data_IF_252556013950
#
_entry.id   IF_252556013950
#
_cell.length_a   1.000
_cell.length_b   1.000
_cell.length_c   1.000
_cell.angle_alpha   90.00
_cell.angle_beta   90.00
_cell.angle_gamma   90.00
#
_symmetry.space_group_name_H-M   'P 1'
#
loop_
_entity.id
_entity.type
_entity.pdbx_description
1 polymer ?
#
# COMPACT_ATOMS: atom_id res chain seq x y z
N UNK A 1 -16.89 -1.24 7.04
CA UNK A 1 -15.82 -1.76 6.95
C UNK A 1 -15.82 -3.52 6.38
N UNK A 2 -15.23 -4.32 5.43
CA UNK A 2 -15.40 -5.37 5.15
C UNK A 2 -13.80 -6.16 5.84
N UNK A 3 -14.81 -7.53 6.38
CA UNK A 3 -13.37 -8.04 6.75
C UNK A 3 -12.43 -9.29 5.55
N UNK A 4 -12.92 -8.73 4.51
CA UNK A 4 -12.10 -9.34 3.93
C UNK A 4 -10.75 -7.83 3.75
N UNK A 5 -11.03 -6.63 3.86
CA UNK A 5 -10.18 -5.58 3.76
C UNK A 5 -9.16 -5.73 5.21
N UNK A 6 -9.81 -6.09 6.53
CA UNK A 6 -9.24 -6.15 7.59
C UNK A 6 -8.47 -7.37 7.50
N UNK A 7 -8.75 -8.46 6.83
CA UNK A 7 -7.77 -9.49 6.85
C UNK A 7 -6.47 -9.06 5.79
N UNK A 8 -6.52 -8.51 4.57
CA UNK A 8 -5.72 -7.94 3.33
C UNK A 8 -4.56 -7.36 4.64
N UNK A 9 -4.82 -6.19 5.14
CA UNK A 9 -4.03 -5.45 6.15
C UNK A 9 -3.37 -6.51 6.96
N UNK A 10 -3.99 -7.27 7.95
CA UNK A 10 -3.28 -8.61 8.67
C UNK A 10 -2.24 -9.21 7.63
N UNK A 11 -2.83 -9.33 6.11
CA UNK A 11 -1.78 -10.37 5.53
C UNK A 11 -0.81 -9.26 5.15
N UNK A 12 -0.72 -8.21 4.63
CA UNK A 12 0.28 -7.16 3.99
C UNK A 12 1.66 -7.10 5.62
N UNK A 13 1.15 -6.56 6.45
CA UNK A 13 2.06 -6.08 7.80
C UNK A 13 2.56 -7.71 8.06
N UNK A 14 1.78 -8.81 8.35
CA UNK A 14 2.57 -9.82 8.00
C UNK A 14 3.13 -10.51 7.40
N UNK A 15 3.45 -10.27 5.94
CA UNK A 15 4.08 -10.54 4.73
C UNK A 15 5.72 -9.74 5.14
N UNK A 16 5.37 -8.27 5.53
CA UNK A 16 6.46 -7.30 5.91
C UNK A 16 6.29 -6.66 6.75
N UNK A 17 7.25 -7.69 7.93
CA UNK A 17 7.20 -7.41 8.93
C UNK A 17 7.59 -5.54 9.71
N UNK A 18 8.49 -5.19 8.60
CA UNK A 18 9.07 -3.90 8.51
C UNK A 18 8.15 -2.56 8.96
N UNK A 19 6.23 -3.11 8.51
CA UNK A 19 5.77 -1.95 8.69
C UNK A 19 5.07 -2.30 9.78
N UNK A 20 5.48 -3.12 10.60
CA UNK A 20 4.39 -3.42 11.95
C UNK A 20 4.08 -1.98 12.88
N UNK A 21 5.61 -1.19 13.10
CA UNK A 21 5.42 -0.03 12.92
C UNK A 21 4.22 0.95 12.81
N UNK A 22 3.53 0.98 11.61
CA UNK A 22 2.83 1.81 11.08
C UNK A 22 1.52 1.15 11.43
N UNK A 23 0.86 -0.16 11.72
CA UNK A 23 -0.20 -0.56 12.43
C UNK A 23 0.21 -0.20 13.80
N UNK A 24 1.02 -0.18 14.43
CA UNK A 24 0.80 -0.23 15.70
C UNK A 24 0.75 1.14 16.23
N UNK A 25 1.22 2.39 15.21
CA UNK A 25 0.78 4.44 15.42
C UNK A 25 -0.51 4.09 15.00
N UNK A 26 -0.83 3.59 13.84
CA UNK A 26 -2.21 3.58 13.54
C UNK A 26 -3.39 2.89 15.03
N UNK A 27 -3.18 1.83 15.28
CA UNK A 27 -4.16 0.96 15.95
C UNK A 27 -4.14 2.38 17.38
N UNK A 28 -2.86 3.39 17.63
CA UNK A 28 -2.77 3.50 18.89
C UNK A 28 -4.07 4.93 18.69
N UNK A 29 -3.60 5.96 17.32
CA UNK A 29 -4.33 6.65 17.08
C UNK A 29 -5.50 6.59 16.86
N UNK A 30 -6.54 4.92 16.66
CA UNK A 30 -7.64 5.02 16.06
C UNK A 30 -8.65 4.00 17.01
N UNK A 31 -8.18 4.04 18.34
CA UNK A 31 -8.97 3.23 19.20
C UNK A 31 -8.43 1.47 19.22
N UNK A 32 -7.61 1.25 18.77
CA UNK A 32 -7.35 0.03 18.65
C UNK A 32 -8.20 -1.23 17.14
N UNK A 33 -8.45 0.21 16.81
CA UNK A 33 -9.28 -0.24 14.96
C UNK A 33 -8.58 -0.43 14.18
N UNK A 34 -8.48 -1.49 13.08
CA UNK A 34 -8.17 -1.27 12.11
C UNK A 34 -9.12 -0.27 11.00
N UNK A 35 -8.68 0.73 10.31
CA UNK A 35 -9.35 1.36 9.72
C UNK A 35 -8.18 1.12 7.79
N UNK A 36 -8.87 0.29 6.98
CA UNK A 36 -7.86 -0.68 5.88
C UNK A 36 -7.34 0.67 4.95
N UNK A 37 -8.51 1.68 4.92
CA UNK A 37 -7.97 2.59 3.70
C UNK A 37 -6.57 3.80 4.85
N UNK A 38 -6.52 3.95 5.76
CA UNK A 38 -5.99 5.13 6.60
C UNK A 38 -4.55 3.82 6.90
N UNK A 39 -4.48 2.60 6.80
CA UNK A 39 -3.16 1.76 7.08
C UNK A 39 -2.49 1.82 5.51
N UNK A 40 -3.57 1.69 4.44
CA UNK A 40 -2.62 1.39 3.63
C UNK A 40 -2.00 2.98 2.88
N UNK A 41 -2.86 3.94 3.33
CA UNK A 41 -2.48 5.41 2.74
C UNK A 41 -0.75 5.49 3.83
N UNK A 42 -1.41 5.19 4.91
CA UNK A 42 -0.20 5.29 5.27
C UNK A 42 1.64 4.61 5.36
N UNK A 43 1.03 3.32 5.07
CA UNK A 43 2.25 2.23 4.22
C UNK A 43 2.91 3.27 3.37
N UNK A 44 2.23 3.44 2.34
CA UNK A 44 2.19 3.94 0.99
C UNK A 44 3.35 5.31 1.39
N UNK A 45 2.82 5.83 2.55
CA UNK A 45 4.09 7.22 3.13
C UNK A 45 5.46 6.57 3.86
N UNK A 46 5.09 5.65 4.51
CA UNK A 46 6.59 4.88 5.05
C UNK A 46 7.64 4.46 3.69
N UNK A 47 6.70 3.96 2.84
CA UNK A 47 7.12 2.89 1.28
C UNK A 47 7.77 4.56 0.40
N UNK A 48 7.33 5.90 0.63
CA UNK A 48 8.11 6.60 -0.37
C UNK A 48 8.68 7.18 0.81
N UNK A 49 9.20 7.22 2.08
CA UNK A 49 10.33 7.51 2.89
C UNK A 49 11.44 6.99 3.35
N UNK A 50 11.24 5.90 2.65
CA UNK A 50 12.45 4.77 2.96
C UNK A 50 12.61 4.15 1.47
N UNK A 51 12.54 4.46 0.31
CA UNK A 51 12.39 4.13 -0.74
C UNK A 51 13.85 4.34 -0.97
N UNK A 52 14.86 5.03 -0.70
CA UNK A 52 16.42 4.64 -0.46
C UNK A 52 17.27 3.98 0.26
N UNK A 53 16.38 3.32 1.52
CA UNK A 53 16.78 2.63 2.65
C UNK A 53 16.94 1.53 2.39
N UNK A 54 15.49 0.98 1.12
CA UNK A 54 14.81 -0.39 1.33
C UNK A 54 14.11 -0.48 0.37
N UNK A 55 15.11 -0.14 -0.66
CA UNK A 55 15.12 -0.75 -2.16
C UNK A 55 14.16 -1.87 -2.73
N UNK A 56 15.28 -2.88 -1.88
CA UNK A 56 14.51 -4.07 -1.96
C UNK A 56 13.09 -4.41 -1.51
N UNK A 57 12.36 -4.02 -0.14
CA UNK A 57 11.85 -4.40 0.11
C UNK A 57 10.19 -3.62 -0.53
N UNK A 58 10.76 -2.69 -0.87
CA UNK A 58 9.39 -1.59 -1.51
C UNK A 58 9.26 -2.31 -3.23
N UNK A 59 10.63 -2.73 -3.51
CA UNK A 59 9.97 -3.53 -4.80
C UNK A 59 9.11 -4.99 -4.42
N UNK A 60 8.83 -5.88 -3.02
CA UNK A 60 8.90 -6.72 -2.36
C UNK A 60 6.90 -6.49 -2.12
N UNK A 61 7.07 -5.21 -1.17
CA UNK A 61 5.89 -4.78 -0.91
C UNK A 61 4.71 -4.42 -2.29
N UNK A 62 5.18 -3.77 -3.35
CA UNK A 62 4.74 -3.47 -4.44
C UNK A 62 4.24 -4.27 -4.95
N UNK A 63 5.22 -5.81 -5.58
CA UNK A 63 4.72 -6.96 -6.39
C UNK A 63 3.74 -7.54 -5.51
N UNK A 64 3.77 -7.44 -4.07
CA UNK A 64 2.63 -8.17 -3.24
C UNK A 64 1.73 -7.73 -3.14
N UNK A 65 1.46 -6.48 -3.21
CA UNK A 65 0.24 -5.80 -3.58
C UNK A 65 -0.12 -6.06 -4.98
N UNK A 66 0.46 -6.30 -6.07
CA UNK A 66 -0.12 -6.72 -7.18
C UNK A 66 -1.01 -7.90 -7.72
N UNK A 67 -0.04 -9.05 -6.56
CA UNK A 67 -0.79 -10.06 -6.39
C UNK A 67 -1.81 -10.18 -5.99
N UNK A 68 -2.04 -9.28 -4.68
CA UNK A 68 -3.09 -9.10 -3.86
C UNK A 68 -4.09 -8.68 -4.69
N UNK A 69 -3.86 -7.85 -5.49
CA UNK A 69 -4.93 -6.99 -6.10
C UNK A 69 -5.70 -7.64 -7.46
N UNK A 70 -4.94 -8.89 -7.82
CA UNK A 70 -5.35 -9.81 -8.72
C UNK A 70 -6.33 -10.87 -8.15
N UNK A 71 -5.67 -11.39 -6.95
CA UNK A 71 -6.69 -12.28 -6.11
C UNK A 71 -7.70 -11.82 -5.21
N UNK A 72 -8.03 -10.53 -4.68
CA UNK A 72 -8.63 -9.40 -4.08
C UNK A 72 -10.11 -9.54 -4.53
N UNK A 73 -11.10 -8.97 -3.48
CA UNK A 73 -12.58 -8.98 -4.07
C UNK A 73 -12.13 -7.36 -4.20
N UNK A 74 -13.58 -7.03 -4.53
CA UNK A 74 -13.90 -5.38 -4.55
C UNK A 74 -13.15 -4.57 -3.70
N UNK A 75 -13.64 -4.88 -2.28
CA UNK A 75 -13.23 -4.31 -1.11
C UNK A 75 -11.56 -4.16 -1.32
N UNK A 76 -11.29 -5.45 -1.30
CA UNK A 76 -9.19 -5.06 -1.56
C UNK A 76 -8.68 -4.31 -2.10
N UNK A 77 -9.03 -4.89 -3.58
CA UNK A 77 -8.87 -3.59 -4.66
C UNK A 77 -9.51 -2.10 -4.87
N UNK A 78 -9.86 -1.73 -3.88
CA UNK A 78 -10.68 -0.29 -3.64
C UNK A 78 -9.17 0.22 -3.24
N UNK A 79 -9.24 -0.81 -1.19
CA UNK A 79 -8.49 -0.07 -0.51
C UNK A 79 -6.92 0.12 -1.25
N UNK A 80 -6.45 -0.74 -2.49
CA UNK A 80 -5.02 -0.89 -3.14
C UNK A 80 -5.07 0.61 -4.08
N UNK A 81 -6.16 0.53 -4.88
CA UNK A 81 -6.09 0.81 -6.12
C UNK A 81 -6.15 2.81 -5.34
N UNK A 82 -7.28 3.19 -4.40
CA UNK A 82 -7.56 4.49 -3.85
C UNK A 82 -6.68 4.81 -3.30
N UNK A 83 -6.52 3.57 -2.25
CA UNK A 83 -5.48 4.47 -0.74
C UNK A 83 -3.87 3.92 -0.82
N UNK A 84 -3.57 3.24 -1.96
CA UNK A 84 -2.09 2.88 -2.19
C UNK A 84 -2.05 3.40 -3.81
N UNK A 85 -2.07 3.24 -4.54
CA UNK A 85 -1.31 3.72 -6.21
C UNK A 85 -2.02 5.35 -6.12
N UNK A 86 -3.01 5.55 -6.06
CA UNK A 86 -3.20 6.92 -5.90
C UNK A 86 -2.72 7.86 -4.82
N UNK A 87 -2.11 7.23 -3.90
CA UNK A 87 -1.50 7.73 -3.12
C UNK A 87 0.13 8.47 -3.19
N UNK A 88 0.64 7.87 -4.31
CA UNK A 88 2.05 7.81 -4.50
C UNK A 88 1.84 9.13 -5.27
N UNK A 89 2.83 9.74 -5.11
CA UNK A 89 3.24 11.41 -5.28
C UNK A 89 3.20 11.79 -6.69
N UNK A 90 3.05 12.95 -7.13
CA UNK A 90 2.56 13.15 -8.73
C UNK A 90 4.04 13.19 -9.10
N UNK A 91 3.78 12.76 -10.47
CA UNK A 91 4.59 12.69 -11.11
C UNK A 91 5.66 14.02 -11.32
N UNK A 92 7.11 14.22 -11.12
CA UNK A 92 8.02 15.16 -10.88
C UNK A 92 8.18 15.58 -9.54
N UNK A 93 7.38 15.05 -8.32
CA UNK A 93 7.40 15.01 -6.97
C UNK A 93 8.45 13.58 -6.24
N UNK A 94 9.05 14.37 -5.69
CA UNK A 94 10.28 13.03 -4.30
C UNK A 94 9.07 11.92 -3.88
N UNK A 95 9.55 10.32 -4.73
CA UNK A 95 8.99 9.30 -4.39
C UNK A 95 7.69 9.28 -5.27
N UNK A 96 7.78 9.92 -6.61
CA UNK A 96 7.06 9.54 -7.86
C UNK A 96 7.77 8.14 -8.81
N UNK A 97 9.42 8.28 -8.34
CA UNK A 97 9.32 7.20 -8.96
C UNK A 97 9.01 5.23 -9.17
N UNK A 98 8.43 5.44 -7.81
CA UNK A 98 8.04 4.72 -7.46
C UNK A 98 6.73 4.04 -7.96
N UNK A 99 5.89 4.97 -8.97
CA UNK A 99 5.12 4.32 -9.86
C UNK A 99 5.95 3.27 -10.86
N UNK A 100 7.25 3.87 -11.07
CA UNK A 100 7.65 2.73 -12.92
C UNK A 100 8.23 1.09 -11.81
N UNK A 101 7.85 1.00 -10.64
CA UNK A 101 7.94 -0.24 -9.82
C UNK A 101 6.53 -1.07 -9.57
N UNK A 102 5.64 -0.27 -10.49
CA UNK A 102 3.60 -0.89 -10.33
C UNK A 102 4.21 -2.33 -11.31
N UNK A 103 3.76 -3.18 -11.06
CA UNK A 103 3.45 -4.68 -12.16
C UNK A 103 2.23 -3.84 -13.01
N UNK A 104 1.47 -4.98 -14.04
CA UNK A 104 0.95 -4.75 -14.69
C UNK A 104 -0.79 -4.15 -14.35
N UNK A 105 -1.18 -4.66 -13.62
CA UNK A 105 -2.40 -4.82 -13.21
C UNK A 105 -2.71 -3.48 -12.45
N UNK A 106 -1.75 -3.08 -11.46
CA UNK A 106 -1.68 -1.67 -11.09
C UNK A 106 -1.73 -0.47 -11.40
N UNK A 107 -0.89 -0.45 -12.66
CA UNK A 107 -0.69 0.38 -13.28
C UNK A 107 -1.28 0.82 -14.07
N UNK A 108 -2.25 -0.37 -14.72
CA UNK A 108 -3.94 0.36 -15.12
C UNK A 108 -4.89 0.95 -14.63
N UNK A 109 -4.53 0.63 -13.12
CA UNK A 109 -5.24 1.86 -12.02
C UNK A 109 -4.45 3.43 -11.50
N UNK A 110 -3.49 3.45 -12.02
CA UNK A 110 -2.60 4.65 -11.92
C UNK A 110 -3.22 5.59 -12.52
N UNK A 111 -3.90 6.75 -11.81
CA UNK A 111 -4.41 8.10 -12.62
C UNK A 111 -3.45 8.34 -13.37
N UNK A 112 -1.94 8.36 -13.57
CA UNK A 112 -0.85 8.97 -14.30
C UNK A 112 -0.22 8.33 -15.25
N UNK A 113 -1.43 6.96 -15.70
CA UNK A 113 -0.42 5.97 -16.67
C UNK A 113 -0.48 6.89 -18.19
N UNK A 114 0.55 6.56 -19.14
CA UNK A 114 0.15 7.19 -20.15
C UNK A 114 -0.26 5.82 -20.81
#
# INVERSE_FOLDING_TARGET
MSASSVAFIGALIYGHRELLPVLEEHLADNDDQILPHLVMADVMRWLVAHRWEEPKMIRSVLQWLETAYIAGDENVRDVIAVSGVEMIPDPGRPGSELRKLLGTELALVDPWRC
#
